data_IF_552084193786
#
_entry.id   IF_552084193786
#
_cell.length_a   1.000
_cell.length_b   1.000
_cell.length_c   1.000
_cell.angle_alpha   90.00
_cell.angle_beta   90.00
_cell.angle_gamma   90.00
#
_symmetry.space_group_name_H-M   'P 1'
#
loop_
_entity.id
_entity.type
_entity.pdbx_description
1 polymer ?
#
# COMPACT_ATOMS: atom_id res chain seq x y z
N UNK A 1 -0.92 -4.97 -4.78
CA UNK A 1 -0.42 -4.75 -3.78
C UNK A 1 -1.63 -4.96 -2.74
N UNK A 2 -1.68 -5.83 -1.47
CA UNK A 2 -2.53 -4.87 -0.18
C UNK A 2 -1.85 -5.40 0.98
N UNK A 3 -1.66 -3.91 1.54
CA UNK A 3 -0.97 -4.30 2.80
C UNK A 3 -1.96 -4.08 3.97
N UNK A 4 -1.47 -3.69 5.30
CA UNK A 4 -2.07 -3.76 6.16
C UNK A 4 -2.87 -1.91 6.49
N UNK A 5 -2.73 -1.11 5.69
CA UNK A 5 -3.24 0.46 5.62
C UNK A 5 -4.06 0.41 4.77
N UNK A 6 -4.44 -0.73 4.25
CA UNK A 6 -5.88 -1.44 3.81
C UNK A 6 -7.30 -1.30 4.77
N UNK A 7 -7.08 -1.74 6.25
CA UNK A 7 -7.37 -1.84 7.61
C UNK A 7 -7.27 0.00 8.11
N UNK A 8 -6.88 0.74 7.66
CA UNK A 8 -6.88 2.07 7.85
C UNK A 8 -7.71 3.51 7.01
N UNK A 9 -7.78 2.73 6.00
CA UNK A 9 -9.02 3.27 4.78
C UNK A 9 -10.14 3.12 5.41
N UNK A 10 -10.90 3.12 6.56
CA UNK A 10 -12.18 3.17 7.01
C UNK A 10 -12.47 4.63 7.88
N UNK A 11 -10.70 4.35 8.80
CA UNK A 11 -10.35 5.43 9.61
C UNK A 11 -9.72 6.80 8.74
N UNK A 12 -9.63 6.57 7.42
CA UNK A 12 -9.32 7.99 6.63
C UNK A 12 -10.06 8.32 6.22
N UNK A 13 -11.52 7.58 5.81
CA UNK A 13 -13.09 7.89 5.08
C UNK A 13 -13.55 7.96 6.25
N UNK A 14 -13.12 8.25 7.51
CA UNK A 14 -14.17 8.80 8.58
C UNK A 14 -13.96 10.88 8.88
N UNK A 15 -12.53 10.70 8.90
CA UNK A 15 -12.18 12.00 8.31
C UNK A 15 -12.20 13.07 7.06
N UNK A 16 -12.22 12.20 6.18
CA UNK A 16 -12.40 12.90 4.35
C UNK A 16 -13.74 13.34 3.96
N UNK A 17 -14.66 12.11 4.66
CA UNK A 17 -16.21 12.02 3.99
C UNK A 17 -15.49 11.71 2.38
N UNK A 18 -16.60 12.37 1.99
CA UNK A 18 -16.61 12.39 0.46
C UNK A 18 -15.97 12.78 -0.45
N UNK A 19 -15.16 13.28 0.15
CA UNK A 19 -13.47 14.17 -0.66
C UNK A 19 -12.44 12.69 -0.55
N UNK A 20 -12.26 11.94 0.67
CA UNK A 20 -11.46 10.37 0.71
C UNK A 20 -11.94 9.84 -0.05
N UNK A 21 -13.34 9.31 -0.50
CA UNK A 21 -13.89 8.03 -1.49
C UNK A 21 -13.35 8.69 -3.09
N UNK A 22 -13.18 9.95 -3.12
CA UNK A 22 -12.88 10.71 -4.73
C UNK A 22 -11.24 10.47 -4.34
N UNK A 23 -10.39 10.63 -3.57
CA UNK A 23 -9.26 10.36 -3.25
C UNK A 23 -8.98 9.18 -3.73
N UNK A 24 -9.77 8.04 -3.16
CA UNK A 24 -9.21 6.34 -3.33
C UNK A 24 -9.13 6.40 -5.10
N UNK A 25 -10.26 6.76 -5.21
CA UNK A 25 -10.32 6.13 -6.65
C UNK A 25 -9.04 7.06 -7.32
N UNK A 26 -9.12 8.34 -7.51
CA UNK A 26 -8.18 9.21 -7.72
C UNK A 26 -6.70 8.63 -7.98
N UNK A 27 -6.29 8.02 -6.23
CA UNK A 27 -5.19 7.59 -5.83
C UNK A 27 -4.81 6.37 -7.14
N UNK A 28 -5.71 5.65 -7.12
CA UNK A 28 -5.72 3.96 -7.91
C UNK A 28 -5.74 4.90 -9.83
N UNK A 29 -6.24 5.83 -10.22
CA UNK A 29 -5.62 6.22 -11.36
C UNK A 29 -4.61 6.73 -11.88
N UNK A 30 -3.90 7.65 -10.58
CA UNK A 30 -2.37 8.08 -10.88
C UNK A 30 -1.77 7.33 -10.45
N UNK A 31 -1.95 6.31 -9.48
CA UNK A 31 -0.66 5.23 -9.57
C UNK A 31 -0.59 4.21 -10.58
N UNK A 32 -1.85 4.05 -11.49
CA UNK A 32 -1.79 3.24 -12.32
C UNK A 32 -1.47 4.23 -14.00
N UNK A 33 -1.71 5.32 -13.77
CA UNK A 33 -0.95 6.30 -14.59
C UNK A 33 0.31 6.23 -14.64
N UNK A 34 1.10 6.80 -13.41
CA UNK A 34 2.32 7.19 -13.58
C UNK A 34 3.35 5.46 -13.19
N UNK A 35 2.81 4.35 -13.21
CA UNK A 35 3.07 3.23 -12.97
C UNK A 35 3.25 2.78 -14.05
N UNK A 36 2.67 3.07 -15.38
CA UNK A 36 2.79 2.68 -17.06
C UNK A 36 4.17 3.94 -17.35
N UNK A 37 3.85 5.28 -17.36
CA UNK A 37 5.07 5.82 -17.76
C UNK A 37 6.13 5.28 -16.98
N UNK A 38 6.23 5.26 -16.00
CA UNK A 38 7.43 4.70 -14.82
C UNK A 38 8.35 3.38 -16.03
N UNK A 39 7.08 2.39 -16.31
CA UNK A 39 7.72 1.52 -17.30
C UNK A 39 8.17 1.62 -18.64
N UNK A 40 7.29 2.97 -19.13
CA UNK A 40 7.74 3.15 -20.47
C UNK A 40 9.11 3.69 -20.34
N UNK A 41 9.28 4.90 -19.24
CA UNK A 41 10.76 4.68 -19.06
C UNK A 41 12.01 4.33 -18.80
N UNK A 42 11.69 2.36 -18.40
CA UNK A 42 12.91 1.30 -18.66
C UNK A 42 13.16 1.40 -20.03
N UNK A 43 12.16 1.53 -21.42
CA UNK A 43 12.54 1.02 -22.40
C UNK A 43 13.02 2.34 -23.35
N UNK A 44 14.00 2.11 -24.44
CA UNK A 44 14.30 2.95 -25.24
C UNK A 44 14.36 2.01 -26.79
N UNK A 45 13.74 2.91 -27.82
CA UNK A 45 14.25 2.63 -28.79
C UNK A 45 15.73 2.49 -29.65
N UNK A 46 15.78 1.36 -29.99
CA UNK A 46 17.04 0.92 -30.67
C UNK A 46 17.13 1.68 -32.06
N UNK A 47 18.59 1.71 -33.19
CA UNK A 47 18.09 2.16 -33.86
C UNK A 47 17.51 1.41 -34.96
N UNK A 48 17.04 0.17 -34.65
CA UNK A 48 16.23 -0.27 -35.25
C UNK A 48 14.74 -0.19 -35.21
N UNK A 49 14.48 1.05 -34.63
CA UNK A 49 13.13 1.09 -34.16
C UNK A 49 12.24 -0.04 -32.89
N UNK A 50 13.14 -0.80 -32.21
CA UNK A 50 13.00 -1.92 -31.26
C UNK A 50 13.10 -1.43 -30.05
N UNK A 51 11.76 -1.53 -29.42
CA UNK A 51 12.27 -1.29 -27.82
C UNK A 51 12.90 -2.35 -26.79
N UNK A 52 14.23 -1.89 -26.37
CA UNK A 52 14.99 -2.51 -25.59
C UNK A 52 15.03 -2.34 -24.02
N UNK A 53 14.59 -3.05 -23.01
CA UNK A 53 15.06 -2.61 -21.98
C UNK A 53 15.89 -2.37 -20.98
N UNK A 54 16.99 -0.64 -21.21
CA UNK A 54 18.23 -0.40 -21.12
C UNK A 54 18.07 -0.04 -19.82
N UNK A 55 17.08 0.23 -18.55
CA UNK A 55 17.27 0.74 -17.74
C UNK A 55 16.42 -0.49 -16.64
N UNK A 56 17.31 -0.94 -15.73
CA UNK A 56 16.77 -1.71 -14.49
C UNK A 56 16.22 -1.22 -13.12
N UNK A 57 16.41 -0.23 -13.05
CA UNK A 57 16.18 0.72 -11.59
C UNK A 57 15.63 2.03 -11.92
N UNK A 58 15.01 2.71 -11.17
CA UNK A 58 14.64 3.75 -10.56
C UNK A 58 15.69 4.63 -11.04
N UNK A 59 16.44 4.67 -9.62
CA UNK A 59 17.56 5.14 -10.11
C UNK A 59 18.37 5.51 -11.39
N UNK A 60 18.33 4.68 -12.53
CA UNK A 60 19.09 4.80 -13.79
C UNK A 60 18.00 5.65 -14.40
N UNK A 61 16.64 5.32 -14.34
CA UNK A 61 15.73 6.04 -14.73
C UNK A 61 16.04 8.06 -14.36
N UNK A 62 16.53 8.08 -13.35
CA UNK A 62 16.55 9.29 -12.76
C UNK A 62 18.07 10.12 -12.93
N UNK A 63 19.23 9.21 -13.17
CA UNK A 63 20.23 9.32 -13.72
C UNK A 63 20.14 9.49 -15.44
N UNK A 64 19.54 9.10 -16.24
CA UNK A 64 18.73 9.47 -17.40
C UNK A 64 17.98 10.93 -17.89
N UNK A 65 17.02 10.96 -17.32
CA UNK A 65 16.53 12.42 -17.16
C UNK A 65 17.61 13.62 -16.58
N UNK A 66 18.36 13.53 -15.56
CA UNK A 66 19.18 14.67 -14.87
C UNK A 66 20.55 14.41 -15.76
N UNK A 67 20.62 13.59 -16.96
CA UNK A 67 22.26 13.73 -17.56
C UNK A 67 22.48 14.94 -17.82
N UNK A 68 21.33 16.35 -18.28
CA UNK A 68 21.29 17.34 -18.77
C UNK A 68 21.72 18.06 -17.66
N UNK A 69 21.43 18.43 -16.53
CA UNK A 69 22.18 19.30 -15.01
C UNK A 69 23.21 18.93 -14.45
N UNK A 70 23.13 17.08 -13.78
CA UNK A 70 23.87 16.64 -13.19
C UNK A 70 23.90 14.89 -13.72
N UNK A 71 24.98 14.62 -13.81
CA UNK A 71 25.09 13.10 -14.40
C UNK A 71 24.83 12.26 -13.18
N UNK A 72 24.97 12.44 -12.19
CA UNK A 72 24.99 11.55 -11.45
C UNK A 72 23.61 11.99 -9.69
N UNK A 73 23.45 13.08 -9.86
CA UNK A 73 22.52 14.01 -8.52
C UNK A 73 21.03 13.51 -8.74
N UNK A 74 20.73 12.81 -9.58
CA UNK A 74 19.34 12.72 -9.83
C UNK A 74 19.07 11.03 -9.28
N UNK A 75 20.30 10.05 -9.68
CA UNK A 75 20.15 8.89 -9.50
C UNK A 75 20.59 8.61 -7.43
N UNK A 76 21.56 9.49 -7.46
CA UNK A 76 21.46 9.42 -5.86
C UNK A 76 20.12 9.92 -5.10
N UNK A 77 19.65 11.10 -5.11
CA UNK A 77 18.75 11.73 -4.44
C UNK A 77 17.17 10.71 -4.64
N UNK A 78 16.95 9.75 -6.12
CA UNK A 78 16.09 9.12 -6.17
C UNK A 78 16.08 8.34 -5.10
N UNK A 79 18.01 6.90 -5.16
CA UNK A 79 18.08 6.54 -4.33
C UNK A 79 17.89 6.26 -2.57
N UNK A 80 18.10 7.45 -2.17
CA UNK A 80 18.21 8.16 -0.86
C UNK A 80 16.41 7.94 -0.60
N UNK A 81 15.82 8.87 -1.50
CA UNK A 81 14.56 8.70 -1.07
C UNK A 81 13.65 7.48 -1.05
N UNK A 82 14.40 6.72 -2.13
CA UNK A 82 13.63 5.28 -2.02
C UNK A 82 14.05 4.30 -0.85
N UNK A 83 15.33 4.31 -0.53
CA UNK A 83 15.62 3.43 0.87
C UNK A 83 15.14 4.45 2.01
N UNK A 84 14.50 5.88 2.27
CA UNK A 84 14.07 6.40 3.26
C UNK A 84 13.11 5.90 3.70
N UNK A 85 12.31 6.04 2.47
CA UNK A 85 10.70 5.68 2.34
C UNK A 85 10.69 3.71 2.83
N UNK A 86 11.76 2.74 2.13
CA UNK A 86 11.45 1.61 2.72
C UNK A 86 12.02 1.38 4.40
N UNK A 87 12.74 2.34 4.81
CA UNK A 87 13.27 2.11 6.31
C UNK A 87 12.33 2.77 6.96
N UNK A 88 10.83 3.83 6.11
CA UNK A 88 10.15 3.92 7.51
C UNK A 88 9.24 3.51 7.35
N UNK A 89 8.65 2.21 6.15
CA UNK A 89 7.54 1.60 5.63
C UNK A 89 8.32 0.52 6.80
N UNK A 90 9.33 -0.16 6.85
CA UNK A 90 9.62 -1.19 7.62
C UNK A 90 9.82 -1.10 9.10
N UNK A 91 9.76 0.46 9.76
CA UNK A 91 9.98 0.80 10.89
C UNK A 91 8.00 0.83 11.58
N UNK A 92 7.12 1.92 10.56
CA UNK A 92 5.97 1.27 10.93
C UNK A 92 5.44 -0.04 10.84
N UNK A 93 5.89 -0.97 9.59
CA UNK A 93 5.30 -1.94 9.82
C UNK A 93 5.71 -3.18 11.28
N UNK A 94 6.83 -2.80 11.93
CA UNK A 94 7.19 -3.14 13.06
C UNK A 94 6.24 -2.90 14.19
N UNK A 95 6.14 -1.49 14.52
CA UNK A 95 5.71 -0.84 15.35
C UNK A 95 4.01 -1.43 15.25
N UNK A 96 3.24 -1.36 14.10
CA UNK A 96 2.26 -1.95 14.18
C UNK A 96 1.67 -2.97 14.45
N UNK A 97 2.65 -4.19 13.82
CA UNK A 97 2.71 -5.34 14.14
C UNK A 97 3.25 -5.92 16.17
N UNK A 98 4.00 -4.73 16.52
CA UNK A 98 4.07 -4.81 18.10
C UNK A 98 2.89 -4.83 19.07
N UNK A 99 1.90 -3.15 18.07
CA UNK A 99 0.64 -3.14 18.82
C UNK A 99 -0.27 -4.20 18.65
N UNK A 100 -0.36 -5.18 17.75
CA UNK A 100 -1.49 -5.88 17.41
C UNK A 100 -0.92 -7.30 18.42
N UNK A 101 0.02 -7.70 18.46
CA UNK A 101 0.58 -8.66 18.89
C UNK A 101 0.69 -8.48 20.64
N UNK A 102 0.67 -7.22 21.31
CA UNK A 102 0.53 -6.39 22.42
C UNK A 102 -1.19 -6.72 22.61
N UNK A 103 -2.21 -6.27 21.61
CA UNK A 103 -3.46 -6.15 22.02
C UNK A 103 -3.71 -7.55 21.93
N UNK A 104 -3.28 -8.68 21.13
CA UNK A 104 -3.93 -9.94 20.92
C UNK A 104 -3.28 -10.64 22.27
N UNK A 105 -2.26 -10.48 23.13
CA UNK A 105 -1.74 -11.24 24.31
C UNK A 105 -2.15 -10.20 25.40
N UNK A 106 -2.83 -10.01 26.02
CA UNK A 106 -3.30 -9.43 26.87
C UNK A 106 -3.14 -9.72 28.52
N UNK A 107 -3.02 -11.07 28.49
CA UNK A 107 -2.50 -12.12 29.43
C UNK A 107 -1.04 -12.05 29.89
N UNK A 108 -0.43 -11.50 28.90
CA UNK A 108 1.31 -11.31 28.68
C UNK A 108 1.39 -10.65 29.24
N UNK A 109 2.37 -10.10 30.37
CA UNK A 109 2.87 -8.48 31.40
C UNK A 109 3.48 -8.00 30.01
N UNK A 110 3.91 -8.08 29.29
CA UNK A 110 5.12 -7.64 28.15
C UNK A 110 4.74 -6.04 27.36
N UNK A 111 5.58 -4.90 27.81
CA UNK A 111 5.74 -3.91 26.78
C UNK A 111 5.19 -4.13 25.82
N UNK A 112 4.81 -2.94 25.01
CA UNK A 112 4.20 -2.78 23.60
C UNK A 112 5.74 -2.62 22.81
N UNK A 113 7.00 -2.04 23.76
CA UNK A 113 8.46 -2.20 23.16
C UNK A 113 8.97 -3.51 22.76
N UNK A 114 8.48 -4.18 24.09
CA UNK A 114 9.16 -5.84 23.93
C UNK A 114 8.20 -6.80 23.22
N UNK A 115 7.39 -6.53 22.46
CA UNK A 115 6.76 -6.70 21.56
C UNK A 115 7.11 -6.93 20.23
N UNK A 116 7.59 -5.36 19.92
CA UNK A 116 8.27 -4.61 18.99
C UNK A 116 9.32 -5.35 18.74
N UNK A 117 10.20 -6.07 19.64
CA UNK A 117 11.60 -6.62 19.52
C UNK A 117 11.62 -7.90 18.89
N UNK A 118 9.97 -8.69 19.72
CA UNK A 118 10.02 -9.92 19.54
C UNK A 118 9.29 -10.00 17.91
N UNK A 119 8.98 -8.95 17.53
CA UNK A 119 8.35 -8.95 15.83
C UNK A 119 10.07 -8.95 15.16
N UNK A 120 10.55 -7.37 15.57
CA UNK A 120 12.14 -7.78 14.81
C UNK A 120 12.81 -9.17 14.93
N UNK A 121 12.82 -9.91 15.67
CA UNK A 121 13.75 -10.97 15.61
C UNK A 121 13.01 -11.95 15.17
N UNK A 122 11.79 -12.29 15.05
CA UNK A 122 10.77 -12.72 13.96
C UNK A 122 10.81 -12.63 12.47
N UNK A 123 11.20 -11.41 12.35
CA UNK A 123 11.58 -10.93 10.73
C UNK A 123 12.56 -11.15 10.30
N UNK A 124 13.59 -10.95 11.30
CA UNK A 124 15.29 -10.99 10.82
C UNK A 124 15.56 -12.22 9.97
N UNK A 125 14.98 -13.69 10.06
CA UNK A 125 15.37 -14.38 9.15
C UNK A 125 15.10 -13.93 8.27
N UNK A 126 13.61 -13.14 7.63
CA UNK A 126 13.37 -12.82 6.38
C UNK A 126 14.50 -12.40 5.28
N UNK A 127 15.06 -11.32 6.00
CA UNK A 127 16.03 -10.65 5.25
C UNK A 127 17.19 -11.84 4.71
N UNK A 128 17.61 -12.38 5.17
CA UNK A 128 18.72 -13.31 4.76
C UNK A 128 18.03 -14.22 3.39
N UNK A 129 16.72 -14.03 3.03
CA UNK A 129 16.35 -14.72 2.12
C UNK A 129 16.44 -13.84 1.38
N UNK A 130 17.32 -14.55 0.09
CA UNK A 130 18.01 -14.31 -1.28
C UNK A 130 17.39 -14.52 -2.76
N UNK A 131 15.95 -14.93 -1.99
CA UNK A 131 15.28 -15.57 -3.67
C UNK A 131 14.14 -15.25 -3.49
N UNK A 132 13.62 -14.31 -4.43
CA UNK A 132 12.23 -13.61 -4.93
C UNK A 132 11.07 -14.87 -4.58
N UNK A 133 11.32 -16.32 -5.00
CA UNK A 133 10.26 -16.93 -4.73
C UNK A 133 9.64 -17.07 -3.49
N UNK A 134 10.69 -17.54 -2.67
CA UNK A 134 10.20 -17.43 -1.63
C UNK A 134 9.49 -16.12 -0.75
N UNK A 135 9.83 -15.24 -1.01
CA UNK A 135 9.29 -14.19 -1.07
C UNK A 135 7.92 -13.87 -1.93
N UNK A 136 7.40 -14.19 -2.49
CA UNK A 136 6.68 -14.72 -3.54
C UNK A 136 5.74 -15.17 -3.06
N UNK A 137 6.00 -16.42 -2.01
CA UNK A 137 5.16 -17.64 -1.73
C UNK A 137 4.92 -17.04 -0.55
N UNK A 138 5.21 -16.65 0.46
CA UNK A 138 4.65 -15.39 1.54
C UNK A 138 4.24 -14.72 1.65
N UNK A 139 4.34 -14.11 0.52
CA UNK A 139 3.48 -12.62 0.22
C UNK A 139 2.02 -13.51 -0.75
N UNK A 140 2.03 -14.55 -1.21
CA UNK A 140 0.77 -14.80 -1.66
C UNK A 140 -0.25 -15.51 -0.01
N UNK A 141 0.54 -16.47 0.55
CA UNK A 141 0.04 -16.55 2.30
C UNK A 141 -0.87 -15.17 2.60
N UNK A 142 -0.02 -14.44 2.82
CA UNK A 142 0.03 -13.03 3.32
C UNK A 142 -1.44 -12.39 2.78
N UNK A 143 -1.41 -12.22 1.53
CA UNK A 143 -2.62 -11.61 0.83
C UNK A 143 -3.59 -12.48 0.83
N UNK A 144 -3.47 -14.05 1.33
CA UNK A 144 -4.81 -14.88 1.32
C UNK A 144 -5.38 -14.32 2.69
N UNK A 145 -4.30 -14.58 2.98
CA UNK A 145 -4.57 -14.16 5.16
C UNK A 145 -5.50 -12.46 4.95
N UNK A 146 -4.90 -12.06 4.25
CA UNK A 146 -5.48 -10.44 4.43
C UNK A 146 -6.89 -10.55 3.09
N UNK A 147 -6.98 -11.32 2.74
CA UNK A 147 -8.82 -11.21 1.50
C UNK A 147 -9.24 -11.79 2.21
N UNK A 148 -9.01 -13.16 3.52
CA UNK A 148 -9.96 -13.57 4.50
C UNK A 148 -10.11 -12.67 5.71
N UNK A 149 -9.73 -11.79 6.23
CA UNK A 149 -9.72 -10.73 7.19
C UNK A 149 -11.02 -9.89 6.00
N UNK A 150 -10.80 -9.18 5.44
CA UNK A 150 -11.85 -8.09 4.21
C UNK A 150 -12.85 -8.73 4.16
N UNK A 151 -12.80 -10.23 3.69
CA UNK A 151 -14.04 -11.23 4.04
C UNK A 151 -14.97 -11.10 4.80
N UNK A 152 -14.56 -11.16 5.91
CA UNK A 152 -15.44 -11.38 7.31
C UNK A 152 -15.91 -10.72 8.09
N UNK A 153 -14.54 -9.19 7.53
CA UNK A 153 -15.31 -7.56 8.07
C UNK A 153 -16.57 -7.21 7.37
N UNK A 154 -15.83 -7.51 5.82
CA UNK A 154 -17.35 -7.47 4.95
C UNK A 154 -18.51 -8.19 4.77
N UNK A 155 -18.68 -9.62 5.50
CA UNK A 155 -19.62 -10.27 6.20
C UNK A 155 -20.66 -9.51 7.35
N UNK A 156 -19.54 -9.13 8.51
CA UNK A 156 -20.46 -8.32 9.54
C UNK A 156 -20.91 -7.64 9.13
N UNK A 157 -20.04 -6.37 8.75
CA UNK A 157 -20.57 -5.16 8.00
C UNK A 157 -22.37 -5.39 7.47
N UNK A 158 -21.98 -6.59 6.45
CA UNK A 158 -23.46 -6.77 6.00
C UNK A 158 -24.83 -7.10 7.21
N UNK A 159 -24.24 -7.89 7.97
CA UNK A 159 -25.30 -8.33 9.03
C UNK A 159 -25.96 -7.01 9.66
N UNK A 160 -25.11 -5.51 9.74
CA UNK A 160 -25.64 -4.22 10.38
C UNK A 160 -25.73 -3.46 9.64
N UNK A 161 -26.28 -3.74 8.08
CA UNK A 161 -27.01 -3.30 7.50
C UNK A 161 -28.19 -2.15 7.63
N UNK A 162 -28.93 -2.84 8.62
CA UNK A 162 -30.15 -1.72 9.55
C UNK A 162 -29.33 -0.62 9.85
N UNK A 163 -28.18 -0.54 10.45
CA UNK A 163 -27.95 0.28 11.31
C UNK A 163 -26.56 1.09 10.09
N UNK A 164 -27.02 1.47 9.08
CA UNK A 164 -26.03 2.38 8.09
C UNK A 164 -27.04 3.18 7.96
N UNK A 165 -26.08 4.26 8.31
CA UNK A 165 -26.21 6.24 8.37
C UNK A 165 -25.70 6.63 7.33
N UNK A 166 -26.25 7.28 6.26
CA UNK A 166 -25.48 8.25 5.34
C UNK A 166 -25.31 9.59 6.22
N UNK A 167 -26.64 9.71 6.76
CA UNK A 167 -26.66 11.50 7.39
C UNK A 167 -25.02 11.24 8.22
N UNK A 168 -24.65 10.52 8.46
CA UNK A 168 -23.03 10.51 9.32
C UNK A 168 -21.98 11.27 8.27
N UNK A 169 -22.17 11.11 7.31
CA UNK A 169 -20.79 11.89 6.12
C UNK A 169 -20.57 13.36 6.09
N UNK A 170 -19.72 13.35 6.81
CA UNK A 170 -19.42 15.07 7.27
C UNK A 170 -18.93 15.56 5.58
N UNK A 171 -19.44 16.52 5.48
CA UNK A 171 -18.93 17.38 4.21
C UNK A 171 -17.92 18.39 4.83
N UNK A 172 -17.75 18.10 5.69
CA UNK A 172 -16.82 19.64 6.82
C UNK A 172 -15.83 18.87 7.25
N UNK A 173 -14.97 19.28 6.47
CA UNK A 173 -13.22 18.45 6.82
C UNK A 173 -12.38 19.64 7.35
N UNK A 174 -11.68 19.04 8.80
CA UNK A 174 -10.84 20.13 9.14
C UNK A 174 -9.62 19.87 8.53
N UNK A 175 -8.69 20.87 7.75
CA UNK A 175 -7.62 20.58 7.23
C UNK A 175 -6.41 19.56 7.47
N UNK A 176 -5.93 19.37 9.16
CA UNK A 176 -5.34 18.82 9.55
C UNK A 176 -5.65 17.31 9.19
N UNK A 177 -7.17 16.88 9.49
CA UNK A 177 -7.37 15.53 9.69
C UNK A 177 -7.63 14.94 7.96
N UNK A 178 -7.85 15.78 6.93
CA UNK A 178 -7.97 15.59 5.64
C UNK A 178 -6.66 15.11 5.16
N UNK A 179 -5.05 15.78 5.50
CA UNK A 179 -4.27 15.62 5.43
C UNK A 179 -3.76 14.48 5.88
N UNK A 180 -3.57 14.04 6.53
CA UNK A 180 -3.63 12.73 7.71
C UNK A 180 -4.21 11.58 6.29
N UNK A 181 -5.48 11.60 6.31
CA UNK A 181 -6.62 11.08 5.50
C UNK A 181 -5.82 10.64 3.76
N UNK A 182 -5.23 11.51 3.22
CA UNK A 182 -4.18 12.15 2.28
C UNK A 182 -3.39 11.40 2.04
N UNK A 183 -3.04 11.43 3.13
CA UNK A 183 -1.24 10.47 3.50
C UNK A 183 -1.40 8.96 3.51
N UNK A 184 -2.30 8.28 4.09
CA UNK A 184 -2.84 6.66 4.33
C UNK A 184 -3.25 6.48 3.17
N UNK A 185 -3.93 7.16 2.45
CA UNK A 185 -4.64 6.87 1.24
C UNK A 185 -3.53 6.57 0.27
N UNK A 186 -2.48 7.29 -0.55
CA UNK A 186 -1.43 7.42 -1.22
C UNK A 186 -0.52 6.32 -0.57
N UNK A 187 -0.60 6.66 0.36
CA UNK A 187 0.66 5.10 0.86
C UNK A 187 -0.21 3.82 0.69
N UNK A 188 -1.54 3.54 0.92
CA UNK A 188 -2.24 2.64 0.79
C UNK A 188 -2.14 2.08 -0.73
N UNK A 189 -1.43 2.58 -1.88
CA UNK A 189 -1.00 2.52 -3.06
C UNK A 189 0.47 2.23 -3.48
N UNK A 190 0.88 3.13 -2.68
CA UNK A 190 2.32 3.16 -2.79
C UNK A 190 3.35 1.89 -3.30
N UNK A 191 3.17 1.17 -4.75
CA UNK A 191 3.83 0.02 -5.35
C UNK A 191 4.92 -0.21 -6.22
N UNK A 192 5.21 1.91 -6.33
CA UNK A 192 5.88 2.23 -7.66
C UNK A 192 7.13 2.44 -7.58
N UNK A 193 8.12 1.88 -6.46
CA UNK A 193 9.80 1.46 -5.96
C UNK A 193 9.75 0.03 -6.65
N UNK A 194 8.44 -0.82 -6.57
CA UNK A 194 8.46 -2.29 -6.67
C UNK A 194 8.16 -2.63 -8.22
N UNK A 195 8.10 -1.85 -8.97
CA UNK A 195 7.50 -1.99 -10.32
C UNK A 195 8.63 -2.34 -11.09
N UNK A 196 9.53 -1.60 -11.65
CA UNK A 196 11.07 -1.69 -12.31
C UNK A 196 11.39 -3.59 -12.02
N UNK A 197 11.36 -3.80 -10.77
CA UNK A 197 11.69 -5.00 -10.29
C UNK A 197 10.75 -6.26 -10.26
N UNK A 198 9.59 -5.31 -10.26
CA UNK A 198 8.35 -6.77 -10.44
C UNK A 198 8.53 -7.05 -12.23
N UNK A 199 8.45 -5.88 -12.90
CA UNK A 199 8.36 -6.27 -14.41
C UNK A 199 9.72 -7.10 -14.99
N UNK A 200 10.86 -6.81 -14.17
CA UNK A 200 12.36 -6.86 -15.23
C UNK A 200 11.89 -8.62 -14.50
N UNK A 201 10.87 -9.30 -13.21
CA UNK A 201 10.86 -10.56 -12.96
C UNK A 201 9.68 -11.05 -13.36
N UNK A 202 8.71 -10.71 -14.37
CA UNK A 202 7.85 -11.36 -15.01
C UNK A 202 7.97 -12.33 -16.34
N UNK A 203 7.71 -13.65 -16.17
CA UNK A 203 7.75 -14.35 -17.41
C UNK A 203 6.98 -13.54 -18.93
N UNK A 204 6.29 -12.80 -18.94
CA UNK A 204 6.27 -11.81 -19.95
C UNK A 204 6.15 -10.97 -19.63
N UNK A 205 6.87 -9.65 -19.79
CA UNK A 205 6.81 -8.19 -19.32
C UNK A 205 5.96 -7.44 -20.37
N UNK A 206 5.20 -8.01 -21.68
CA UNK A 206 4.26 -7.35 -22.19
C UNK A 206 3.38 -7.47 -21.54
N UNK A 207 2.61 -8.48 -20.90
CA UNK A 207 1.36 -8.34 -20.56
C UNK A 207 1.40 -7.83 -18.98
N UNK A 208 2.55 -6.87 -18.76
CA UNK A 208 2.65 -5.87 -17.43
C UNK A 208 1.41 -4.60 -17.62
N UNK A 209 1.32 -4.32 -18.25
CA UNK A 209 0.51 -2.88 -19.08
C UNK A 209 -0.80 -3.99 -18.31
N UNK A 210 -1.63 -4.78 -19.10
CA UNK A 210 -2.50 -5.31 -18.35
C UNK A 210 -2.80 -5.79 -17.02
N UNK A 211 -1.77 -6.30 -16.58
CA UNK A 211 -1.42 -6.89 -15.29
C UNK A 211 -1.82 -5.63 -14.60
N UNK A 212 -1.28 -4.40 -14.30
CA UNK A 212 -1.33 -3.26 -13.63
C UNK A 212 -2.34 -2.84 -13.78
N UNK A 213 -3.24 -2.81 -14.75
CA UNK A 213 -4.70 -2.48 -14.96
C UNK A 213 -5.82 -2.96 -14.61
N UNK A 214 -5.57 -4.07 -14.24
CA UNK A 214 -6.78 -5.37 -13.61
C UNK A 214 -5.84 -5.04 -12.16
N UNK A 215 -4.75 -5.08 -11.77
CA UNK A 215 -4.63 -5.08 -10.59
C UNK A 215 -5.10 -3.54 -9.80
N UNK A 216 -5.19 -2.89 -10.22
CA UNK A 216 -5.00 -1.67 -9.56
C UNK A 216 -7.09 -1.29 -9.67
N UNK A 217 -7.55 -1.56 -10.91
CA UNK A 217 -9.15 -1.64 -10.59
C UNK A 217 -9.58 -2.25 -9.74
N UNK A 218 -9.23 -3.77 -9.71
CA UNK A 218 -9.67 -4.72 -8.19
C UNK A 218 -9.19 -3.92 -6.67
N UNK A 219 -8.22 -3.41 -6.68
CA UNK A 219 -7.59 -2.93 -5.73
C UNK A 219 -8.79 -1.57 -5.23
N UNK A 220 -8.61 -0.72 -6.45
CA UNK A 220 -9.82 0.36 -6.12
C UNK A 220 -11.09 -0.37 -5.56
N UNK A 221 -11.90 -1.42 -6.52
CA UNK A 221 -13.10 -1.41 -5.75
C UNK A 221 -12.85 -2.51 -4.40
N UNK A 222 -11.87 -3.09 -4.31
CA UNK A 222 -11.95 -3.58 -2.99
C UNK A 222 -11.63 -2.78 -2.38
N UNK A 223 -11.07 -1.69 -1.96
CA UNK A 223 -11.14 -0.61 -0.86
C UNK A 223 -11.42 0.47 -1.10
N UNK A 224 -12.42 0.36 -1.89
CA UNK A 224 -13.67 1.19 -1.56
C UNK A 224 -14.76 0.84 -1.10
N UNK A 225 -15.04 -0.25 -1.39
CA UNK A 225 -16.32 -1.22 -0.93
C UNK A 225 -15.82 -1.64 0.61
N UNK A 226 -14.54 -1.91 1.15
CA UNK A 226 -14.35 -2.26 2.12
C UNK A 226 -14.22 -0.60 2.85
N UNK A 227 -13.53 0.03 2.74
CA UNK A 227 -14.02 1.72 3.57
C UNK A 227 -15.25 2.11 3.43
N UNK A 228 -15.69 1.86 2.84
CA UNK A 228 -17.44 2.62 2.69
C UNK A 228 -17.75 1.82 3.93
N UNK A 229 -17.95 0.20 3.66
CA UNK A 229 -19.13 -0.23 4.29
C UNK A 229 -18.70 -0.33 5.71
N UNK A 230 -17.38 -0.45 6.21
CA UNK A 230 -16.73 0.08 7.56
C UNK A 230 -17.22 0.89 7.96
N UNK A 231 -17.37 2.14 7.32
CA UNK A 231 -17.01 3.69 7.77
C UNK A 231 -19.19 3.44 7.96
N UNK A 232 -19.68 3.02 7.13
CA UNK A 232 -21.42 3.06 7.66
C UNK A 232 -22.15 2.22 8.49
N UNK A 233 -20.67 0.73 8.81
CA UNK A 233 -21.21 0.03 9.86
C UNK A 233 -20.81 0.81 11.26
N UNK A 234 -19.18 1.26 11.36
CA UNK A 234 -19.06 2.12 12.49
C UNK A 234 -18.82 3.70 12.75
N UNK A 235 -18.94 4.42 11.53
CA UNK A 235 -18.80 5.60 11.65
C UNK A 235 -18.10 6.57 12.68
N UNK A 236 -18.35 7.03 13.67
CA UNK A 236 -17.29 7.62 14.44
C UNK A 236 -16.93 6.71 15.58
N UNK A 237 -17.05 5.73 15.92
CA UNK A 237 -16.23 4.62 16.23
C UNK A 237 -15.07 3.71 15.93
N UNK A 238 -14.99 4.41 14.42
CA UNK A 238 -14.27 3.89 13.58
C UNK A 238 -12.57 4.13 13.86
N UNK A 239 -12.20 2.84 14.96
CA UNK A 239 -10.76 2.55 15.22
C UNK A 239 -9.53 3.06 14.24
N UNK A 240 -7.84 3.01 13.76
CA UNK A 240 -7.27 3.46 13.53
C UNK A 240 -6.80 2.22 12.57
N UNK A 241 -7.12 0.82 13.24
CA UNK A 241 -7.04 -0.50 12.61
C UNK A 241 -8.58 -1.50 13.16
N UNK A 242 -9.25 -0.97 12.05
CA UNK A 242 -10.57 -1.93 12.10
C UNK A 242 -10.81 -3.52 12.45
N UNK A 243 -10.04 -3.92 12.81
CA UNK A 243 -9.88 -5.44 13.41
C UNK A 243 -10.21 -5.04 14.74
N UNK A 244 -9.89 -4.02 15.50
CA UNK A 244 -10.24 -4.05 17.04
C UNK A 244 -11.25 -3.29 16.77
N UNK A 245 -12.07 -3.23 16.20
CA UNK A 245 -13.77 -2.53 16.12
C UNK A 245 -14.38 -4.21 16.27
N UNK A 246 -13.96 -5.00 15.95
CA UNK A 246 -14.24 -6.84 15.65
C UNK A 246 -14.90 -7.15 17.29
N UNK A 247 -16.03 -8.06 18.12
CA UNK A 247 -16.09 -7.40 19.02
C UNK A 247 -15.19 -8.80 19.93
#
# INVERSE_FOLDING_TARGET
>A
FQGIFVLGLPYALLYSGYSGLFLIILAAALCCYTGKILIACLYEENEDGQLIRVRDTYEDIANACCKKLSPKLGGIVVNVTQVTELIMTCILYLVVSGNLLSHSFPYVPMTEKTWSVIAFVTLLPCVFIKTLKIVSKLSQLCSLVHFIIILVVMTYCLTQIHQWSWAKFRLSVEFEDFLVSVGVIIFSYTSQIFLPTLEGNMKNPEEFRCMLNWTHFFACVLKTTFALTAFLTWGEETKEVITDNLP
#
